data_IF_178476809606
#
_entry.id   IF_178476809606
#
_cell.length_a   1.000
_cell.length_b   1.000
_cell.length_c   1.000
_cell.angle_alpha   90.00
_cell.angle_beta   90.00
_cell.angle_gamma   90.00
#
_symmetry.space_group_name_H-M   'P 1'
#
loop_
_entity.id
_entity.type
_entity.pdbx_description
1 polymer ?
#
# COMPACT_ATOMS: atom_id res chain seq x y z
N UNK A 1 -7.58 5.80 -20.14
CA UNK A 1 -8.46 4.60 -18.95
C UNK A 1 -8.33 6.03 -17.61
N UNK A 2 -9.16 6.92 -18.17
CA UNK A 2 -8.90 7.77 -16.99
C UNK A 2 -10.05 7.10 -15.73
N UNK A 3 -11.06 5.96 -15.83
CA UNK A 3 -11.37 5.54 -14.43
C UNK A 3 -10.76 5.34 -13.59
N UNK A 4 -9.16 4.88 -13.52
CA UNK A 4 -8.34 4.07 -13.11
C UNK A 4 -7.72 5.39 -12.24
N UNK A 5 -7.88 6.72 -12.17
CA UNK A 5 -7.07 7.88 -11.81
C UNK A 5 -7.71 7.97 -10.18
N UNK A 6 -6.75 8.31 -8.77
CA UNK A 6 -6.77 8.14 -7.71
C UNK A 6 -8.00 9.27 -7.64
N UNK A 7 -8.55 9.82 -6.27
CA UNK A 7 -9.24 10.86 -5.99
C UNK A 7 -8.91 11.15 -4.57
N UNK A 8 -8.05 12.72 -4.25
CA UNK A 8 -7.37 13.06 -3.21
C UNK A 8 -8.32 12.95 -2.05
N UNK A 9 -7.43 13.32 -0.73
CA UNK A 9 -8.14 13.28 0.38
C UNK A 9 -8.65 14.70 0.28
N UNK A 10 -9.01 15.51 -0.24
CA UNK A 10 -9.78 16.82 -0.28
C UNK A 10 -10.60 16.35 -2.16
N UNK A 11 -11.05 15.49 -2.11
CA UNK A 11 -11.85 15.20 -3.55
C UNK A 11 -11.43 15.29 -4.68
N UNK A 12 -10.66 16.17 -4.72
CA UNK A 12 -9.72 16.24 -6.21
C UNK A 12 -9.14 15.11 -6.87
N UNK A 13 -10.02 14.66 -8.25
CA UNK A 13 -9.33 13.75 -9.02
C UNK A 13 -7.82 13.99 -9.45
N UNK A 14 -6.79 13.08 -9.35
CA UNK A 14 -5.67 13.19 -9.81
C UNK A 14 -5.53 12.73 -11.69
N UNK A 15 -4.85 13.68 -11.96
CA UNK A 15 -4.61 13.43 -13.51
C UNK A 15 -3.04 12.80 -13.71
N UNK A 16 -2.70 12.18 -15.03
CA UNK A 16 -1.41 11.26 -15.24
C UNK A 16 -0.25 12.39 -15.05
N UNK A 17 0.75 11.65 -14.95
CA UNK A 17 2.11 11.49 -14.67
C UNK A 17 2.38 12.18 -13.54
N UNK A 18 2.29 11.77 -12.08
CA UNK A 18 2.99 11.76 -11.04
C UNK A 18 2.95 10.08 -10.09
N UNK A 19 3.82 9.88 -9.51
CA UNK A 19 3.47 8.63 -8.88
C UNK A 19 2.37 8.24 -8.06
N UNK A 20 1.84 6.87 -8.04
CA UNK A 20 0.76 6.62 -7.54
C UNK A 20 -0.42 6.78 -7.50
N UNK A 21 -0.62 7.21 -8.98
CA UNK A 21 -2.06 8.07 -9.44
C UNK A 21 -3.30 7.19 -9.53
N UNK A 22 -2.61 5.80 -9.72
CA UNK A 22 -3.84 4.68 -10.01
C UNK A 22 -4.83 3.91 -8.63
N UNK A 23 -5.85 4.13 -8.52
CA UNK A 23 -6.73 3.61 -7.56
C UNK A 23 -6.35 2.08 -7.76
N UNK A 24 -6.37 1.78 -6.34
CA UNK A 24 -5.83 0.31 -5.78
C UNK A 24 -7.38 -0.26 -6.09
N UNK A 25 -8.33 -0.14 -5.97
CA UNK A 25 -9.56 -0.71 -5.83
C UNK A 25 -10.13 -0.17 -7.40
N UNK A 26 -9.61 -0.24 -8.50
CA UNK A 26 -9.68 -0.25 -9.72
C UNK A 26 -9.88 -1.07 -10.42
N UNK A 27 -10.88 -1.76 -11.04
CA UNK A 27 -10.90 -3.53 -11.78
C UNK A 27 -9.97 -3.29 -12.93
N UNK A 28 -9.95 -2.14 -13.87
CA UNK A 28 -9.20 -2.02 -15.05
C UNK A 28 -7.84 -1.72 -14.43
N UNK A 29 -7.61 -0.91 -13.35
CA UNK A 29 -5.69 -0.93 -13.25
C UNK A 29 -5.86 -2.35 -12.51
N UNK A 30 -6.38 -3.31 -11.60
CA UNK A 30 -6.07 -4.12 -11.17
C UNK A 30 -5.68 -5.44 -12.41
N UNK A 31 -6.84 -5.67 -13.33
CA UNK A 31 -6.86 -6.30 -14.62
C UNK A 31 -5.26 -5.81 -15.62
N UNK A 32 -5.27 -4.37 -15.97
CA UNK A 32 -3.95 -4.69 -16.55
C UNK A 32 -2.34 -4.47 -15.91
N UNK A 33 -2.48 -4.40 -14.36
CA UNK A 33 -1.65 -4.61 -13.66
C UNK A 33 -0.94 -5.96 -14.32
N UNK A 34 -2.13 -7.03 -13.43
CA UNK A 34 -1.75 -8.74 -13.44
C UNK A 34 -1.52 -9.20 -15.00
N UNK A 35 -1.79 -8.17 -15.92
CA UNK A 35 -1.95 -8.96 -17.25
C UNK A 35 -0.40 -8.76 -17.59
N UNK A 36 -0.07 -7.21 -17.82
CA UNK A 36 1.36 -6.84 -17.83
C UNK A 36 2.39 -7.70 -16.96
N UNK A 37 2.23 -8.10 -15.37
CA UNK A 37 2.97 -9.16 -14.80
C UNK A 37 2.87 -10.41 -15.33
N UNK A 38 2.00 -10.61 -15.66
CA UNK A 38 1.68 -12.35 -16.87
C UNK A 38 2.48 -12.45 -17.60
N UNK A 39 2.45 -11.10 -18.56
CA UNK A 39 3.02 -11.44 -20.14
C UNK A 39 4.34 -11.01 -19.73
N UNK A 40 4.81 -10.13 -18.55
CA UNK A 40 6.10 -10.38 -18.68
C UNK A 40 6.54 -11.87 -18.42
N UNK A 41 6.35 -12.43 -17.11
CA UNK A 41 6.93 -13.90 -16.47
C UNK A 41 6.94 -14.94 -17.68
N UNK A 42 5.72 -14.88 -18.69
CA UNK A 42 5.80 -15.68 -19.78
C UNK A 42 6.63 -15.54 -20.74
N UNK A 43 7.52 -14.08 -21.40
CA UNK A 43 8.07 -13.89 -22.20
C UNK A 43 9.45 -14.48 -21.95
N UNK A 44 9.68 -14.22 -20.21
CA UNK A 44 11.20 -14.82 -19.36
C UNK A 44 11.28 -15.78 -19.19
N UNK A 45 9.98 -16.93 -18.92
CA UNK A 45 10.04 -17.90 -18.17
C UNK A 45 11.60 -18.62 -18.68
N UNK A 46 12.03 -18.70 -19.63
CA UNK A 46 13.04 -19.84 -20.30
C UNK A 46 14.37 -19.07 -19.99
N UNK A 47 14.46 -18.00 -19.30
CA UNK A 47 15.46 -17.18 -18.94
C UNK A 47 16.64 -17.70 -17.83
N UNK A 48 17.17 -18.49 -17.84
CA UNK A 48 17.94 -19.27 -16.66
C UNK A 48 18.62 -18.27 -15.73
N UNK A 49 18.97 -16.79 -16.14
CA UNK A 49 19.92 -15.88 -15.52
C UNK A 49 18.75 -14.71 -14.45
N UNK A 50 17.32 -15.07 -14.41
CA UNK A 50 16.47 -14.31 -13.74
C UNK A 50 16.60 -15.15 -12.33
N UNK A 51 16.94 -14.00 -11.31
CA UNK A 51 17.09 -14.18 -10.24
C UNK A 51 16.03 -14.26 -9.06
N UNK A 52 15.24 -13.11 -9.56
CA UNK A 52 14.10 -12.52 -8.92
C UNK A 52 13.09 -11.56 -9.72
N UNK A 53 11.94 -11.15 -9.39
CA UNK A 53 11.37 -10.48 -10.12
C UNK A 53 11.03 -9.33 -8.77
N UNK A 54 11.24 -8.12 -9.28
CA UNK A 54 10.48 -7.28 -8.68
C UNK A 54 9.73 -6.18 -9.08
N UNK A 55 8.36 -6.81 -8.64
CA UNK A 55 7.23 -6.42 -8.51
C UNK A 55 6.63 -5.20 -7.97
N UNK A 56 6.54 -3.93 -9.09
CA UNK A 56 6.07 -2.20 -9.29
C UNK A 56 7.27 -1.58 -8.64
N UNK A 57 7.25 -0.71 -8.05
CA UNK A 57 8.07 -0.08 -7.12
C UNK A 57 7.64 1.06 -6.24
N UNK A 58 7.75 0.68 -4.93
CA UNK A 58 7.19 1.09 -3.44
C UNK A 58 5.81 1.47 -3.90
N UNK A 59 5.06 0.63 -3.52
CA UNK A 59 3.69 0.83 -3.37
C UNK A 59 3.20 1.74 -2.34
N UNK A 60 2.67 2.88 -2.27
CA UNK A 60 1.97 3.51 -1.52
C UNK A 60 0.82 4.37 -2.45
N UNK A 61 0.52 5.87 -1.16
CA UNK A 61 -0.90 6.91 -1.67
C UNK A 61 -1.88 5.68 -0.87
N UNK A 62 -2.69 6.96 -1.07
CA UNK A 62 -4.33 6.65 -0.61
C UNK A 62 -5.23 6.92 -1.56
N UNK A 63 -6.63 6.63 -1.66
CA UNK A 63 -7.40 6.99 -2.87
C UNK A 63 -8.57 7.34 -2.05
N UNK A 64 -9.84 8.03 -2.77
CA UNK A 64 -11.14 7.87 -2.08
C UNK A 64 -12.24 8.56 -2.92
N UNK A 65 -12.03 7.64 -3.92
CA UNK A 65 -13.08 7.51 -4.97
C UNK A 65 -14.22 6.41 -4.99
N UNK A 66 -14.95 6.26 -5.44
CA UNK A 66 -16.41 5.39 -5.46
C UNK A 66 -15.92 4.49 -4.94
N UNK A 67 -15.26 3.65 -6.16
CA UNK A 67 -14.44 2.46 -6.29
C UNK A 67 -13.99 1.96 -4.96
N UNK A 68 -13.41 2.90 -4.02
CA UNK A 68 -12.49 2.69 -2.61
C UNK A 68 -13.73 2.93 -1.39
N UNK A 69 -15.21 3.54 -2.04
CA UNK A 69 -15.91 3.55 -0.89
C UNK A 69 -16.95 2.09 -0.53
N UNK A 70 -17.02 2.07 -1.86
CA UNK A 70 -17.46 0.50 -2.21
C UNK A 70 -16.69 -0.91 -2.06
N UNK A 71 -16.09 -0.47 -2.12
CA UNK A 71 -14.70 -1.87 -1.81
C UNK A 71 -14.70 -1.68 0.22
N UNK A 72 -14.36 -0.38 0.58
CA UNK A 72 -14.48 -0.29 2.01
C UNK A 72 -15.66 -0.92 2.96
N UNK A 73 -17.02 -0.57 2.18
CA UNK A 73 -18.43 -1.13 2.87
C UNK A 73 -18.28 -3.14 3.21
N UNK A 74 -17.17 -3.37 1.21
CA UNK A 74 -17.43 -5.25 1.37
C UNK A 74 -16.20 -5.15 2.73
N UNK A 75 -15.28 -4.33 2.75
CA UNK A 75 -14.08 -4.31 3.47
C UNK A 75 -14.92 -4.50 5.65
N UNK A 76 -15.45 -3.70 5.28
CA UNK A 76 -15.97 -3.68 7.11
C UNK A 76 -17.33 -4.32 6.60
N UNK A 77 -18.21 -5.10 6.12
CA UNK A 77 -18.86 -6.36 6.22
C UNK A 77 -18.30 -7.21 6.50
N UNK A 78 -17.24 -7.76 5.91
CA UNK A 78 -16.34 -8.88 6.33
C UNK A 78 -15.45 -8.96 7.94
N UNK A 79 -15.46 -7.54 8.12
CA UNK A 79 -14.71 -7.49 9.48
C UNK A 79 -15.78 -7.75 10.26
N UNK A 80 -16.89 -6.79 10.76
CA UNK A 80 -17.88 -6.78 11.10
C UNK A 80 -18.76 -7.67 11.27
N UNK A 81 -19.64 -7.97 10.28
CA UNK A 81 -20.57 -8.94 10.06
C UNK A 81 -21.85 -8.15 10.06
N UNK A 82 -22.17 -6.95 10.72
CA UNK A 82 -23.48 -6.05 11.18
C UNK A 82 -23.10 -4.92 11.26
N UNK A 83 -23.92 -3.76 11.00
CA UNK A 83 -23.74 -2.01 11.09
C UNK A 83 -23.63 -2.35 12.74
N UNK A 84 -24.56 -3.23 13.15
CA UNK A 84 -24.33 -2.39 15.03
C UNK A 84 -23.16 -2.80 15.54
N UNK A 85 -22.76 -4.29 14.92
CA UNK A 85 -20.97 -4.07 15.47
C UNK A 85 -20.04 -3.09 15.08
N UNK A 86 -20.46 -2.61 13.73
CA UNK A 86 -19.53 -1.35 13.34
C UNK A 86 -19.76 -0.09 14.45
N UNK A 87 -21.22 0.23 14.52
CA UNK A 87 -21.36 1.40 15.44
C UNK A 87 -20.66 1.11 17.16
N UNK A 88 -20.86 -0.26 17.17
CA UNK A 88 -20.60 -0.36 18.71
C UNK A 88 -19.04 -0.24 18.67
N UNK A 89 -18.35 -0.68 18.01
CA UNK A 89 -16.75 -0.46 17.97
C UNK A 89 -16.37 0.74 17.70
N UNK A 90 -16.91 1.53 17.04
CA UNK A 90 -16.84 3.09 16.87
C UNK A 90 -17.12 3.87 17.34
N UNK A 91 -17.97 3.41 18.08
CA UNK A 91 -18.57 3.89 19.49
C UNK A 91 -19.85 5.25 18.72
N UNK A 92 -20.35 5.37 17.59
CA UNK A 92 -21.49 5.93 16.70
C UNK A 92 -21.94 6.53 17.74
N UNK A 93 -22.86 5.89 19.09
CA UNK A 93 -23.46 6.74 19.67
C UNK A 93 -23.52 8.37 19.75
N UNK A 94 -22.52 9.13 19.39
CA UNK A 94 -22.28 10.31 19.49
C UNK A 94 -22.43 11.55 18.25
N UNK A 95 -23.05 12.55 18.46
CA UNK A 95 -24.14 13.16 17.95
C UNK A 95 -24.50 12.93 16.41
N UNK A 96 -25.22 12.06 16.56
CA UNK A 96 -25.84 11.37 15.61
C UNK A 96 -25.07 10.69 14.53
N UNK A 97 -23.84 9.95 14.84
CA UNK A 97 -23.23 9.42 13.82
C UNK A 97 -23.52 7.77 13.90
N UNK A 98 -24.14 7.65 14.48
CA UNK A 98 -25.21 5.88 14.01
C UNK A 98 -25.50 5.89 12.83
N UNK A 99 -24.74 4.55 12.56
CA UNK A 99 -25.13 4.45 10.76
C UNK A 99 -26.77 3.85 11.12
N UNK A 100 -27.37 3.29 10.26
CA UNK A 100 -28.72 2.42 10.08
C UNK A 100 -28.46 1.26 8.41
N UNK A 101 -27.96 1.79 7.78
CA UNK A 101 -26.73 1.26 6.68
C UNK A 101 -26.21 1.19 6.17
N UNK A 102 -25.55 0.17 5.54
CA UNK A 102 -23.58 -0.31 5.34
C UNK A 102 -23.73 1.21 3.59
N UNK A 103 -24.90 1.75 3.43
CA UNK A 103 -24.50 2.85 2.45
C UNK A 103 -24.55 4.19 3.16
N UNK A 104 -24.75 4.42 4.24
CA UNK A 104 -24.48 5.80 5.05
C UNK A 104 -23.27 5.90 5.36
N UNK A 105 -22.51 4.55 5.35
CA UNK A 105 -20.98 4.69 5.72
C UNK A 105 -20.10 5.55 4.19
N UNK A 106 -19.32 6.83 4.27
CA UNK A 106 -18.91 7.63 3.50
C UNK A 106 -17.75 7.72 3.77
N UNK A 107 -16.39 7.80 3.05
CA UNK A 107 -15.13 7.46 2.84
C UNK A 107 -14.64 9.27 4.07
N UNK A 108 -13.92 8.51 4.54
CA UNK A 108 -13.51 9.72 6.12
C UNK A 108 -12.04 10.52 5.36
N UNK A 109 -13.16 11.57 4.53
CA UNK A 109 -11.86 12.61 3.48
C UNK A 109 -12.52 13.85 3.72
N UNK A 110 -11.92 14.95 3.22
CA UNK A 110 -11.70 16.35 3.63
C UNK A 110 -13.81 16.56 3.32
N UNK A 111 -14.49 16.04 2.62
CA UNK A 111 -15.75 16.37 2.26
C UNK A 111 -16.54 15.63 3.32
N UNK A 112 -16.54 14.80 3.74
CA UNK A 112 -17.22 14.15 5.06
C UNK A 112 -18.08 14.97 5.97
N UNK A 113 -18.29 14.49 6.91
CA UNK A 113 -18.54 15.14 8.11
C UNK A 113 -17.62 14.88 9.42
N UNK A 114 -17.17 12.89 8.91
CA UNK A 114 -16.11 12.80 9.77
C UNK A 114 -15.13 13.44 10.26
N UNK A 115 -14.96 14.73 8.93
CA UNK A 115 -13.39 15.11 9.60
C UNK A 115 -13.70 16.84 9.48
N UNK A 116 -12.85 17.24 10.56
CA UNK A 116 -13.00 19.07 10.51
C UNK A 116 -11.95 19.58 11.39
N UNK A 117 -11.46 20.53 11.03
CA UNK A 117 -10.85 21.43 11.16
C UNK A 117 -8.82 20.49 11.27
N UNK A 118 -8.85 19.95 10.00
CA UNK A 118 -7.81 18.81 9.67
C UNK A 118 -7.64 18.26 10.41
N UNK A 119 -8.10 17.32 11.09
CA UNK A 119 -8.52 16.37 11.88
C UNK A 119 -9.74 15.32 12.20
N UNK A 120 -9.29 14.15 11.86
CA UNK A 120 -10.77 12.76 12.19
C UNK A 120 -11.35 13.65 13.07
N UNK A 121 -12.59 13.86 13.58
CA UNK A 121 -13.84 13.23 14.17
C UNK A 121 -14.30 12.40 14.69
N UNK A 122 -13.98 11.28 13.74
CA UNK A 122 -14.33 10.01 14.05
C UNK A 122 -13.26 9.30 14.04
N UNK A 123 -12.56 8.85 14.99
CA UNK A 123 -11.54 7.99 14.68
C UNK A 123 -11.58 6.58 14.24
N UNK A 124 -12.34 5.91 14.53
CA UNK A 124 -12.82 4.31 13.93
C UNK A 124 -12.85 4.25 12.93
N UNK A 125 -13.38 5.21 12.15
CA UNK A 125 -13.71 5.07 10.29
C UNK A 125 -12.29 5.35 9.83
N UNK A 126 -11.92 6.45 10.47
CA UNK A 126 -10.03 6.62 9.97
C UNK A 126 -9.14 5.69 9.58
N UNK A 127 -9.31 4.84 11.01
CA UNK A 127 -8.20 3.89 11.27
C UNK A 127 -8.76 2.55 10.73
N UNK A 128 -9.80 2.12 10.43
CA UNK A 128 -10.33 1.17 9.78
C UNK A 128 -9.98 1.61 8.21
N UNK A 129 -9.72 2.79 7.30
CA UNK A 129 -9.93 3.06 6.47
C UNK A 129 -8.43 3.13 5.86
N UNK A 130 -7.34 3.55 7.08
CA UNK A 130 -6.00 3.14 6.61
C UNK A 130 -5.75 1.57 6.44
N UNK A 131 -6.32 0.91 7.37
CA UNK A 131 -6.11 -0.90 7.03
C UNK A 131 -6.79 -0.96 6.35
N UNK A 132 -8.04 -0.39 5.24
CA UNK A 132 -8.20 -1.12 4.26
C UNK A 132 -7.29 -1.05 3.08
N UNK A 133 -7.32 0.70 3.26
CA UNK A 133 -6.22 1.12 2.07
C UNK A 133 -4.79 0.45 2.08
N UNK A 134 -4.22 -0.03 2.91
CA UNK A 134 -3.11 -1.05 3.20
C UNK A 134 -3.55 -2.36 2.55
N UNK A 135 -4.53 -3.14 3.22
CA UNK A 135 -5.25 -4.27 2.60
C UNK A 135 -5.14 -4.03 1.01
N UNK A 136 -5.86 -2.91 0.67
CA UNK A 136 -6.25 -2.53 -0.97
C UNK A 136 -5.24 -2.45 -1.82
N UNK A 137 -4.31 -2.11 -1.34
CA UNK A 137 -2.33 -2.21 -1.93
C UNK A 137 -1.96 -3.38 -1.89
N UNK A 138 -2.05 -4.26 -0.73
CA UNK A 138 -1.45 -5.75 -0.61
C UNK A 138 -2.33 -6.65 -1.51
N UNK A 139 -3.32 -6.32 -1.97
CA UNK A 139 -3.86 -7.00 -2.68
C UNK A 139 -3.84 -7.12 -4.26
N UNK A 140 -3.16 -5.67 -4.97
CA UNK A 140 -2.68 -5.22 -5.98
C UNK A 140 -1.10 -5.97 -6.13
N UNK A 141 -0.25 -6.07 -5.38
CA UNK A 141 0.47 -6.63 -5.31
C UNK A 141 0.39 -8.31 -5.24
N UNK A 142 -0.57 -8.80 -4.78
CA UNK A 142 -1.03 -10.23 -4.47
C UNK A 142 -1.40 -10.45 -6.33
N UNK A 143 -2.15 -10.11 -6.54
CA UNK A 143 -2.59 -10.33 -7.85
C UNK A 143 -1.53 -10.50 -8.95
N UNK A 144 -1.00 -9.45 -9.01
CA UNK A 144 1.13 -9.16 -9.88
C UNK A 144 1.85 -10.76 -9.52
N UNK A 145 2.05 -11.05 -8.19
CA UNK A 145 2.79 -12.28 -7.32
C UNK A 145 2.13 -13.45 -8.12
N UNK A 146 0.44 -13.90 -8.15
CA UNK A 146 0.15 -14.71 -8.78
C UNK A 146 0.38 -14.56 -10.29
N UNK A 147 0.20 -13.62 -11.00
CA UNK A 147 0.32 -13.63 -12.42
C UNK A 147 2.03 -14.10 -12.66
N UNK A 148 2.84 -13.83 -11.87
CA UNK A 148 4.42 -13.94 -12.06
C UNK A 148 4.42 -15.80 -11.84
N UNK A 149 3.57 -16.16 -10.52
CA UNK A 149 3.94 -17.47 -10.18
C UNK A 149 3.38 -18.42 -11.72
N UNK A 150 2.44 -18.30 -11.91
CA UNK A 150 2.09 -18.91 -12.91
C UNK A 150 3.01 -19.69 -13.93
N UNK A 151 3.88 -18.78 -14.00
CA UNK A 151 4.83 -18.83 -15.14
C UNK A 151 6.64 -19.54 -14.66
N UNK A 152 6.86 -18.68 -13.64
CA UNK A 152 8.36 -18.98 -13.01
C UNK A 152 7.76 -19.07 -11.65
N UNK A 153 7.54 -20.36 -10.95
CA UNK A 153 7.02 -20.43 -9.85
C UNK A 153 8.14 -20.99 -8.73
N UNK A 154 9.51 -20.88 -9.55
CA UNK A 154 10.62 -21.40 -8.59
C UNK A 154 10.98 -19.87 -7.93
N UNK A 155 11.13 -18.98 -8.94
CA UNK A 155 12.04 -17.67 -9.11
C UNK A 155 11.33 -16.74 -7.85
N UNK A 156 11.85 -16.39 -7.20
CA UNK A 156 11.33 -15.16 -5.92
C UNK A 156 10.87 -13.93 -6.12
N UNK A 157 9.71 -13.79 -5.88
CA UNK A 157 9.09 -12.68 -5.87
C UNK A 157 8.83 -11.72 -4.56
N UNK A 158 9.47 -10.19 -5.02
CA UNK A 158 9.77 -9.01 -3.86
C UNK A 158 9.22 -7.42 -4.68
N UNK A 159 8.91 -7.01 -3.67
CA UNK A 159 9.19 -5.06 -3.62
C UNK A 159 9.16 -4.42 -2.87
N UNK A 160 9.93 -3.51 -3.17
CA UNK A 160 10.80 -2.75 -2.28
C UNK A 160 9.78 -1.46 -1.72
N UNK A 161 9.98 -1.88 -0.25
CA UNK A 161 9.11 -1.35 1.25
C UNK A 161 10.17 0.17 0.91
N UNK A 162 9.50 1.25 1.54
CA UNK A 162 10.16 2.58 1.50
C UNK A 162 10.56 2.91 3.42
N UNK A 163 10.80 1.96 3.70
CA UNK A 163 11.43 1.79 5.52
C UNK A 163 10.42 1.95 6.27
N UNK A 164 10.30 3.35 7.27
CA UNK A 164 9.06 3.13 7.80
C UNK A 164 7.84 4.16 7.43
N UNK A 165 7.78 3.82 6.41
CA UNK A 165 6.47 4.16 5.70
C UNK A 165 4.86 3.43 6.46
N UNK A 166 4.60 4.88 6.94
CA UNK A 166 3.34 3.63 8.12
C UNK A 166 2.26 3.34 7.52
N UNK A 167 1.63 4.09 6.47
CA UNK A 167 0.35 3.63 5.16
C UNK A 167 0.10 2.40 5.22
N UNK A 168 1.34 1.46 4.77
CA UNK A 168 1.30 -0.12 4.78
C UNK A 168 1.77 -0.46 6.10
N UNK A 169 0.37 -1.92 6.13
CA UNK A 169 0.92 -3.10 7.19
C UNK A 169 2.02 -3.66 6.81
N UNK A 170 4.13 -3.56 6.79
CA UNK A 170 4.95 -4.28 5.87
C UNK A 170 5.10 -5.88 7.27
N UNK A 171 4.67 -5.94 7.87
CA UNK A 171 4.26 -6.81 8.74
C UNK A 171 3.29 -7.88 8.23
N UNK A 172 2.26 -7.67 7.49
CA UNK A 172 1.07 -8.34 6.81
C UNK A 172 1.72 -8.28 5.80
N UNK A 173 2.21 -7.48 4.69
CA UNK A 173 2.91 -7.76 3.54
C UNK A 173 3.96 -9.00 3.54
N UNK A 174 4.75 -9.10 4.38
CA UNK A 174 6.20 -9.89 4.85
C UNK A 174 5.32 -11.52 4.00
N UNK A 175 4.65 -11.71 4.96
CA UNK A 175 3.66 -13.17 4.71
C UNK A 175 2.89 -13.01 3.16
N UNK A 176 3.49 -12.45 2.54
CA UNK A 176 3.03 -12.84 0.71
C UNK A 176 3.79 -12.17 0.11
N UNK A 177 5.39 -12.04 0.44
CA UNK A 177 6.48 -11.73 -0.38
C UNK A 177 7.34 -12.93 -0.04
N UNK A 178 8.36 -13.60 -1.09
CA UNK A 178 9.25 -14.50 -1.20
C UNK A 178 10.04 -13.74 -0.21
N UNK A 179 10.68 -12.78 0.03
CA UNK A 179 11.53 -12.24 0.45
C UNK A 179 11.37 -10.83 0.90
N UNK A 180 11.78 -10.01 2.00
CA UNK A 180 11.85 -8.70 1.90
C UNK A 180 12.72 -7.85 1.00
N UNK A 181 12.48 -7.01 0.80
CA UNK A 181 13.23 -6.06 -0.20
C UNK A 181 13.06 -4.75 0.32
N UNK A 182 13.92 -3.40 0.37
CA UNK A 182 13.62 -2.21 0.71
C UNK A 182 14.45 -1.03 0.38
N UNK A 183 14.44 0.12 0.55
CA UNK A 183 15.16 1.30 0.17
C UNK A 183 15.43 2.00 0.83
N UNK A 184 16.51 2.30 0.94
CA UNK A 184 17.80 2.59 2.12
C UNK A 184 18.32 4.17 1.35
N UNK A 185 17.82 5.79 1.89
CA UNK A 185 19.00 6.67 1.46
C UNK A 185 19.55 7.05 2.37
N UNK A 186 20.42 7.02 2.93
CA UNK A 186 20.78 7.60 4.14
C UNK A 186 21.54 8.98 3.91
N UNK A 187 21.01 9.84 4.68
CA UNK A 187 22.04 11.12 4.58
C UNK A 187 22.58 11.58 5.44
N UNK A 188 23.75 12.31 5.57
CA UNK A 188 24.91 12.58 6.15
C UNK A 188 23.86 12.97 7.87
N UNK A 189 23.10 13.34 7.86
CA UNK A 189 21.89 13.46 9.25
C UNK A 189 21.87 12.22 9.90
N UNK A 190 22.06 10.85 9.02
CA UNK A 190 21.32 9.88 9.80
C UNK A 190 22.85 8.99 10.87
N UNK A 191 22.41 9.01 12.07
CA UNK A 191 23.65 7.83 12.58
C UNK A 191 23.56 7.01 12.04
N UNK A 192 24.74 5.93 13.04
CA UNK A 192 24.64 4.83 12.34
C UNK A 192 23.94 3.78 13.47
N UNK A 193 23.43 4.19 14.19
CA UNK A 193 22.18 3.66 15.06
C UNK A 193 20.73 3.65 14.37
N UNK A 194 20.60 4.45 13.64
CA UNK A 194 19.25 4.75 12.79
C UNK A 194 19.45 3.85 11.58
N UNK A 195 20.47 4.19 11.15
CA UNK A 195 20.50 3.18 10.10
C UNK A 195 20.26 1.85 10.15
N UNK A 196 21.24 1.38 11.57
CA UNK A 196 21.02 -0.08 11.78
C UNK A 196 19.65 -0.66 12.33
N UNK A 197 18.81 0.21 12.73
CA UNK A 197 17.20 -0.07 13.37
C UNK A 197 16.53 -0.11 12.19
N UNK A 198 16.72 0.40 10.91
CA UNK A 198 15.74 0.51 10.07
C UNK A 198 16.31 -0.89 9.46
N UNK A 199 17.52 -1.45 9.09
CA UNK A 199 17.78 -2.85 8.97
C UNK A 199 17.34 -3.95 9.55
N UNK A 200 17.61 -3.52 10.71
CA UNK A 200 16.73 -4.49 11.76
C UNK A 200 15.49 -4.43 11.55
N UNK A 201 14.65 -3.68 12.04
CA UNK A 201 13.39 -3.53 11.65
C UNK A 201 12.77 -4.60 10.39
N UNK A 202 13.77 -4.05 8.96
CA UNK A 202 13.05 -5.16 8.07
C UNK A 202 13.81 -6.12 8.43
N UNK A 203 14.80 -6.93 8.81
CA UNK A 203 14.69 -8.12 9.04
C UNK A 203 13.86 -8.95 10.19
N UNK A 204 13.68 -8.05 10.82
CA UNK A 204 12.70 -8.46 11.73
C UNK A 204 10.91 -8.54 10.94
N UNK A 205 10.92 -8.02 10.28
CA UNK A 205 9.57 -7.61 9.57
C UNK A 205 9.78 -9.28 8.72
N UNK A 206 11.06 -9.17 8.27
CA UNK A 206 11.24 -10.73 7.67
C UNK A 206 11.29 -12.23 8.12
N UNK A 207 10.94 -12.18 9.54
CA UNK A 207 11.06 -13.38 10.54
C UNK A 207 12.23 -13.66 10.70
N UNK A 208 13.00 -12.82 11.16
CA UNK A 208 14.88 -12.86 10.84
C UNK A 208 15.81 -13.26 9.78
N UNK A 209 14.86 -13.39 8.75
CA UNK A 209 15.50 -13.88 7.66
C UNK A 209 16.62 -12.81 6.54
N UNK A 210 17.54 -12.75 5.84
CA UNK A 210 18.07 -12.03 5.17
C UNK A 210 17.10 -11.27 4.06
N UNK A 211 17.33 -9.75 4.05
CA UNK A 211 16.70 -9.08 3.34
C UNK A 211 17.49 -8.21 2.04
N UNK A 212 16.82 -8.23 1.09
CA UNK A 212 17.59 -7.24 -0.35
C UNK A 212 17.22 -6.02 -0.21
N UNK A 213 18.72 -5.49 0.32
CA UNK A 213 18.43 -3.86 0.22
C UNK A 213 18.00 -3.55 -1.52
N UNK A 214 16.79 -2.93 -1.97
CA UNK A 214 17.00 -3.03 -3.77
C UNK A 214 17.45 -1.64 -4.01
N UNK A 215 17.08 -0.47 -3.23
CA UNK A 215 17.76 1.12 -3.41
C UNK A 215 19.13 1.36 -2.32
N UNK A 216 19.64 1.95 -2.55
CA UNK A 216 20.32 3.04 -2.07
C UNK A 216 21.11 4.06 -2.26
N UNK A 217 21.85 4.83 -1.57
CA UNK A 217 22.81 5.95 -1.86
C UNK A 217 24.07 5.72 -1.94
N UNK A 218 24.16 4.94 -3.42
CA UNK A 218 26.31 5.25 -3.07
C UNK A 218 26.92 6.41 -3.58
N UNK A 219 26.28 7.62 -4.40
CA UNK A 219 26.51 8.97 -4.59
C UNK A 219 25.03 9.80 -4.20
N UNK A 220 25.37 10.95 -5.15
CA UNK A 220 24.18 11.92 -5.10
C UNK A 220 22.84 11.34 -5.73
N UNK A 221 21.77 11.97 -5.31
CA UNK A 221 20.32 11.15 -4.81
C UNK A 221 19.68 12.75 -5.30
N UNK A 222 19.26 12.73 -6.15
CA UNK A 222 18.32 14.15 -6.81
C UNK A 222 17.08 14.78 -6.05
N UNK A 223 17.16 14.42 -5.00
CA UNK A 223 16.19 14.90 -3.51
C UNK A 223 17.09 14.79 -2.48
N UNK A 224 18.61 14.94 -2.12
CA UNK A 224 19.01 15.26 -1.08
C UNK A 224 20.29 16.15 -1.57
N UNK A 225 20.94 17.06 -0.83
CA UNK A 225 21.55 18.13 -1.20
C UNK A 225 23.20 17.11 -1.11
N UNK A 226 22.94 16.20 -0.28
CA UNK A 226 24.29 15.27 -0.19
C UNK A 226 24.05 14.02 0.26
N UNK A 227 24.76 12.90 0.08
CA UNK A 227 24.82 11.93 0.60
C UNK A 227 25.34 11.42 1.96
N UNK A 228 25.30 10.49 2.81
CA UNK A 228 26.11 10.30 3.95
C UNK A 228 27.44 9.51 3.36
N UNK A 229 27.35 9.15 2.19
CA UNK A 229 28.00 7.89 1.74
C UNK A 229 29.51 8.39 0.88
N UNK A 230 30.75 7.55 0.75
CA UNK A 230 31.71 7.39 0.18
C UNK A 230 31.90 5.86 -0.45
#
# INVERSE_FOLDING_TARGET
YPEILRTEFNGMKRKFGGRHNSCPNSPVYRMYSARLAEKLAEHYKDYDNIVAWHISNEYGGECYCENCEKAFRVWLKKKYHTIEEVNRVWDTAFWGHTFYDWEEIVLPNLLSEHFAYERTMFQGISLDYRRFNSDSILECYRLEYEAVKRHTPDIPVTTNLMGFYKPLDYQKWAKYMDMVSWDNYPSNQDTPAQIALSHELMRGIGGGKPFLLMEQTPSVTNWLPYNALK
#
